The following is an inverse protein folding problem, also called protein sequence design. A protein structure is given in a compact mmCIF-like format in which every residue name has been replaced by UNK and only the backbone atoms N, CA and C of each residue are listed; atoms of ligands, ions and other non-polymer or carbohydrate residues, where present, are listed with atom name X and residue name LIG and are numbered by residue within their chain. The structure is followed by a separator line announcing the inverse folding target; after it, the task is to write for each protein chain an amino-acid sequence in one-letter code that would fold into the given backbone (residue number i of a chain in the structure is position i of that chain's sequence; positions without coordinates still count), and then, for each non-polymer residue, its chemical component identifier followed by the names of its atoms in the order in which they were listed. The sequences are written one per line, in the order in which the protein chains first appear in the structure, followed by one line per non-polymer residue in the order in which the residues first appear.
data_IF_685422795020
#
_entry.id   IF_685422795020
#
_cell.length_a   1.000
_cell.length_b   1.000
_cell.length_c   1.000
_cell.angle_alpha   90.00
_cell.angle_beta   90.00
_cell.angle_gamma   90.00
#
_symmetry.space_group_name_H-M   'P 1'
#
loop_
_entity.id
_entity.type
_entity.pdbx_description
1 polymer ?
#
# COMPACT_ATOMS: atom_id res chain seq x y z
N UNK A 1 70.94 -144.00 -77.95
CA UNK A 1 72.83 -144.03 -78.30
C UNK A 1 73.07 -142.66 -78.43
N UNK A 2 73.30 -141.47 -78.27
CA UNK A 2 73.86 -140.43 -79.05
C UNK A 2 75.17 -140.72 -78.65
N UNK A 3 76.11 -141.03 -80.60
CA UNK A 3 76.98 -141.19 -80.18
C UNK A 3 77.80 -139.69 -79.75
N UNK A 4 79.17 -139.35 -79.01
CA UNK A 4 79.63 -138.83 -78.41
C UNK A 4 80.35 -138.48 -79.72
N UNK A 5 80.25 -137.34 -80.00
CA UNK A 5 81.48 -136.17 -80.88
C UNK A 5 82.54 -136.35 -80.43
N UNK A 6 83.73 -137.02 -80.51
CA UNK A 6 84.66 -136.43 -79.78
C UNK A 6 85.04 -135.16 -80.47
N UNK A 7 84.96 -133.74 -79.48
CA UNK A 7 85.83 -132.85 -79.73
C UNK A 7 86.95 -133.32 -80.41
N UNK A 8 87.56 -131.92 -81.11
CA UNK A 8 88.94 -132.32 -81.72
C UNK A 8 89.87 -132.18 -80.59
N UNK A 9 90.59 -133.37 -80.60
CA UNK A 9 92.03 -133.41 -79.68
C UNK A 9 92.43 -132.27 -79.45
N UNK A 10 92.37 -131.77 -78.59
CA UNK A 10 93.71 -129.95 -78.02
C UNK A 10 94.93 -130.67 -78.68
N UNK A 11 95.25 -129.28 -79.80
CA UNK A 11 96.82 -129.52 -80.49
C UNK A 11 97.62 -128.72 -79.69
N UNK A 12 98.86 -128.84 -79.75
CA UNK A 12 99.51 -128.08 -79.38
C UNK A 12 99.97 -126.75 -80.02
N UNK A 13 99.69 -126.71 -81.37
CA UNK A 13 99.91 -125.26 -82.43
C UNK A 13 98.27 -124.68 -81.92
N UNK A 14 97.12 -125.26 -81.33
CA UNK A 14 96.37 -123.99 -81.22
C UNK A 14 96.45 -123.28 -79.41
N UNK A 15 97.27 -124.12 -78.70
CA UNK A 15 97.70 -123.85 -77.35
C UNK A 15 98.82 -122.78 -77.56
N UNK A 16 99.83 -122.95 -78.05
CA UNK A 16 100.72 -121.76 -78.97
C UNK A 16 100.40 -120.94 -79.07
N UNK A 17 99.50 -120.78 -80.41
CA UNK A 17 98.58 -119.84 -80.80
C UNK A 17 98.46 -118.77 -79.52
N UNK A 18 97.32 -119.79 -78.69
CA UNK A 18 96.67 -118.64 -77.33
C UNK A 18 98.15 -118.42 -76.69
N UNK A 19 98.78 -118.78 -76.32
CA UNK A 19 99.84 -118.39 -75.59
C UNK A 19 101.03 -117.39 -75.78
N UNK A 20 101.19 -117.27 -76.86
CA UNK A 20 101.88 -116.37 -77.71
C UNK A 20 100.71 -115.50 -77.84
N UNK A 21 99.56 -115.30 -78.17
CA UNK A 21 98.77 -113.73 -77.60
C UNK A 21 98.72 -113.36 -76.42
N UNK A 22 99.16 -114.54 -75.63
CA UNK A 22 98.72 -113.76 -74.45
C UNK A 22 100.03 -113.34 -73.71
N UNK A 23 101.09 -114.12 -74.31
CA UNK A 23 102.44 -113.32 -73.57
C UNK A 23 102.68 -112.22 -74.63
N UNK A 24 102.23 -111.75 -75.69
CA UNK A 24 102.04 -110.61 -76.77
C UNK A 24 101.69 -109.71 -75.72
N UNK A 25 100.51 -109.80 -75.58
CA UNK A 25 99.25 -109.02 -74.63
C UNK A 25 100.47 -108.50 -72.98
N UNK A 26 101.37 -109.16 -72.46
CA UNK A 26 101.84 -108.91 -71.59
C UNK A 26 100.78 -109.83 -69.93
N UNK A 27 100.23 -110.66 -70.16
CA UNK A 27 99.13 -111.31 -69.84
C UNK A 27 99.72 -112.71 -69.42
N UNK A 28 99.35 -113.19 -68.02
CA UNK A 28 100.30 -114.19 -67.36
C UNK A 28 99.23 -115.61 -68.11
N UNK A 29 100.40 -116.15 -68.63
CA UNK A 29 99.97 -117.35 -69.77
C UNK A 29 99.59 -118.74 -68.47
N UNK A 30 98.49 -119.25 -68.29
CA UNK A 30 98.45 -120.49 -67.37
C UNK A 30 97.32 -121.07 -68.12
N UNK A 31 97.48 -122.44 -67.43
CA UNK A 31 96.60 -123.95 -67.86
C UNK A 31 94.94 -123.10 -67.88
N UNK A 32 94.98 -122.81 -67.08
CA UNK A 32 93.14 -122.27 -66.99
C UNK A 32 92.37 -121.04 -67.75
N UNK A 33 93.78 -120.01 -67.99
CA UNK A 33 93.57 -118.92 -69.11
C UNK A 33 93.35 -118.94 -70.51
N UNK A 34 94.28 -120.46 -70.68
CA UNK A 34 94.28 -121.32 -71.89
C UNK A 34 92.82 -121.78 -72.33
N UNK A 35 92.36 -122.44 -71.36
CA UNK A 35 91.33 -122.80 -71.82
C UNK A 35 90.10 -122.17 -71.50
N UNK A 36 89.87 -121.01 -71.65
CA UNK A 36 89.19 -120.05 -70.99
C UNK A 36 89.20 -119.26 -72.35
N UNK A 37 90.10 -119.31 -72.99
CA UNK A 37 90.43 -118.79 -74.08
C UNK A 37 89.49 -119.80 -75.45
N UNK A 38 90.48 -120.86 -75.48
CA UNK A 38 89.74 -121.92 -76.64
C UNK A 38 88.75 -122.62 -75.99
N UNK A 39 88.06 -122.58 -74.98
CA UNK A 39 86.60 -123.27 -74.84
C UNK A 39 86.58 -124.78 -74.83
N UNK A 40 87.92 -125.54 -75.24
CA UNK A 40 87.88 -126.90 -75.02
C UNK A 40 89.40 -127.40 -74.70
N UNK A 41 89.17 -129.11 -74.63
CA UNK A 41 90.12 -129.55 -73.64
C UNK A 41 90.18 -129.83 -72.87
N UNK A 42 91.53 -130.83 -72.46
CA UNK A 42 91.49 -130.81 -70.65
C UNK A 42 92.42 -130.17 -69.76
N UNK A 43 92.47 -130.01 -68.97
CA UNK A 43 93.44 -128.91 -67.80
C UNK A 43 95.22 -129.55 -67.53
N UNK A 44 94.69 -131.20 -67.49
CA UNK A 44 96.25 -131.81 -68.12
C UNK A 44 96.90 -131.85 -69.24
N UNK A 45 96.16 -131.94 -70.58
CA UNK A 45 96.64 -131.72 -71.74
C UNK A 45 96.67 -130.11 -72.07
N UNK A 46 96.17 -129.17 -71.51
CA UNK A 46 96.63 -127.66 -71.27
C UNK A 46 97.78 -127.43 -70.99
N UNK A 47 97.82 -127.77 -69.38
CA UNK A 47 98.96 -127.14 -69.11
C UNK A 47 100.30 -128.06 -69.22
N UNK A 48 100.30 -129.48 -70.23
CA UNK A 48 101.03 -130.03 -70.50
C UNK A 48 101.94 -129.33 -71.97
N UNK A 49 100.47 -128.54 -73.09
CA UNK A 49 101.23 -127.75 -74.07
C UNK A 49 101.65 -126.68 -73.36
N UNK A 50 101.14 -125.90 -72.53
CA UNK A 50 101.63 -124.59 -71.87
C UNK A 50 103.31 -124.76 -71.23
N UNK A 51 103.50 -126.60 -70.55
CA UNK A 51 104.82 -126.83 -69.89
C UNK A 51 105.90 -126.69 -71.72
N UNK A 52 105.24 -127.42 -72.21
CA UNK A 52 106.10 -127.75 -73.50
C UNK A 52 106.30 -126.00 -74.24
N UNK A 53 105.18 -125.36 -74.63
CA UNK A 53 105.31 -124.43 -75.06
C UNK A 53 106.68 -122.98 -74.13
N UNK A 54 106.52 -122.85 -73.06
CA UNK A 54 107.58 -122.53 -71.72
C UNK A 54 108.83 -123.05 -72.54
N UNK A 55 108.65 -124.55 -72.18
CA UNK A 55 110.09 -125.23 -72.59
C UNK A 55 110.37 -124.46 -74.28
N UNK A 56 109.88 -124.60 -75.07
CA UNK A 56 110.45 -123.91 -76.34
C UNK A 56 110.72 -122.26 -75.96
N UNK A 57 110.06 -121.54 -75.64
CA UNK A 57 110.18 -120.45 -75.37
C UNK A 57 111.46 -120.01 -74.97
N UNK A 58 112.18 -120.78 -73.11
CA UNK A 58 112.99 -120.76 -72.64
C UNK A 58 114.06 -121.20 -73.67
N UNK A 59 114.11 -121.96 -74.58
CA UNK A 59 115.01 -122.76 -75.54
C UNK A 59 115.20 -121.54 -76.85
N UNK A 60 114.02 -120.81 -76.82
CA UNK A 60 114.05 -119.89 -77.70
C UNK A 60 114.73 -118.41 -77.35
N UNK A 61 114.85 -118.33 -76.03
CA UNK A 61 115.47 -116.82 -75.44
C UNK A 61 116.75 -117.57 -75.54
N UNK A 62 116.79 -118.89 -74.95
CA UNK A 62 118.52 -118.78 -74.77
C UNK A 62 119.41 -119.78 -76.13
N UNK A 63 118.71 -119.65 -76.87
CA UNK A 63 119.29 -119.36 -78.64
C UNK A 63 119.79 -117.88 -79.07
N UNK A 64 118.95 -117.51 -78.48
CA UNK A 64 118.67 -116.09 -79.35
C UNK A 64 119.84 -115.01 -78.37
N UNK A 65 120.07 -115.52 -76.90
CA UNK A 65 120.98 -115.31 -75.96
C UNK A 65 122.54 -115.49 -76.47
N UNK A 66 122.35 -117.13 -77.25
CA UNK A 66 123.76 -117.63 -77.69
C UNK A 66 123.94 -116.50 -79.20
N UNK A 67 123.02 -116.87 -79.76
CA UNK A 67 123.35 -115.79 -80.88
C UNK A 67 123.79 -114.61 -81.00
N UNK A 68 123.45 -113.73 -80.27
CA UNK A 68 123.80 -112.67 -80.01
C UNK A 68 125.07 -112.68 -79.53
N UNK A 69 125.73 -113.34 -78.61
CA UNK A 69 126.81 -113.60 -78.41
C UNK A 69 127.31 -113.14 -76.80
N UNK A 70 126.00 -113.05 -76.28
CA UNK A 70 126.01 -113.14 -74.76
C UNK A 70 126.58 -114.12 -73.76
N UNK A 71 127.11 -114.37 -72.89
CA UNK A 71 127.69 -115.63 -72.24
C UNK A 71 126.19 -115.36 -71.68
N UNK A 72 126.10 -117.11 -71.17
CA UNK A 72 125.23 -117.66 -70.39
C UNK A 72 125.32 -117.33 -69.00
N UNK A 73 125.82 -116.58 -68.40
CA UNK A 73 125.62 -116.19 -67.51
C UNK A 73 125.02 -114.62 -67.07
N UNK A 74 125.56 -114.35 -68.30
CA UNK A 74 124.44 -112.72 -68.10
C UNK A 74 123.72 -113.04 -68.47
N UNK A 75 122.87 -113.78 -70.00
CA UNK A 75 121.68 -114.29 -69.80
C UNK A 75 121.18 -114.45 -68.84
N UNK A 76 121.60 -115.42 -67.94
CA UNK A 76 120.69 -116.00 -66.66
C UNK A 76 121.01 -114.52 -65.26
N UNK A 77 121.65 -113.57 -65.63
CA UNK A 77 121.79 -112.43 -64.76
C UNK A 77 120.50 -112.00 -65.34
N UNK A 78 120.41 -111.17 -66.56
CA UNK A 78 119.90 -110.64 -66.88
C UNK A 78 117.78 -111.45 -67.13
N UNK A 79 117.85 -112.39 -66.93
CA UNK A 79 116.47 -112.97 -66.95
C UNK A 79 115.82 -112.91 -65.60
N UNK A 80 117.11 -112.93 -64.16
CA UNK A 80 116.86 -113.09 -63.17
C UNK A 80 116.18 -111.27 -62.74
N UNK A 81 117.69 -110.76 -63.13
CA UNK A 81 116.61 -109.46 -63.08
C UNK A 81 115.36 -108.47 -63.75
N UNK A 82 115.58 -108.95 -64.94
CA UNK A 82 113.68 -109.10 -65.72
C UNK A 82 112.90 -109.39 -64.53
N UNK A 83 112.52 -110.56 -64.26
CA UNK A 83 111.96 -111.03 -63.24
C UNK A 83 111.78 -110.10 -61.79
N UNK A 84 112.96 -110.23 -61.50
CA UNK A 84 112.77 -108.97 -60.02
C UNK A 84 111.96 -107.76 -60.44
N UNK A 85 112.46 -107.39 -61.62
CA UNK A 85 111.73 -105.64 -61.98
C UNK A 85 110.31 -105.97 -62.33
N UNK A 86 110.18 -107.42 -62.93
CA UNK A 86 108.43 -107.87 -63.14
C UNK A 86 107.55 -107.63 -61.52
N UNK A 87 108.15 -108.64 -61.26
CA UNK A 87 107.83 -108.62 -59.51
C UNK A 87 107.78 -107.46 -58.48
N UNK A 88 109.01 -106.34 -58.66
CA UNK A 88 108.69 -105.31 -58.00
C UNK A 88 107.79 -104.38 -59.00
N UNK A 89 107.85 -104.27 -59.91
CA UNK A 89 106.49 -103.39 -60.95
C UNK A 89 105.53 -103.77 -60.75
N UNK A 90 104.95 -105.21 -59.97
CA UNK A 90 103.55 -105.84 -59.99
C UNK A 90 103.54 -105.65 -58.27
N UNK A 91 104.43 -105.61 -57.53
CA UNK A 91 104.54 -104.98 -55.92
C UNK A 91 103.97 -104.26 -56.09
N UNK A 92 104.94 -103.08 -56.80
CA UNK A 92 104.68 -101.10 -56.00
C UNK A 92 103.47 -100.74 -57.41
N UNK A 93 102.48 -101.42 -58.17
CA UNK A 93 100.99 -101.69 -58.42
C UNK A 93 99.73 -101.62 -57.45
N UNK A 94 100.51 -103.00 -57.30
CA UNK A 94 99.56 -103.40 -55.89
C UNK A 94 99.58 -102.48 -54.98
N UNK A 95 100.73 -101.92 -54.36
CA UNK A 95 100.36 -100.92 -53.36
C UNK A 95 99.93 -99.58 -53.88
N UNK A 96 100.07 -99.35 -54.68
CA UNK A 96 99.81 -97.78 -55.54
C UNK A 96 98.40 -98.11 -55.59
N UNK A 97 97.70 -99.20 -55.90
CA UNK A 97 95.98 -99.78 -55.95
C UNK A 97 95.49 -99.29 -54.72
N UNK A 98 96.32 -100.52 -53.80
CA UNK A 98 95.54 -100.26 -52.67
C UNK A 98 95.81 -99.28 -51.75
N UNK A 99 96.78 -98.80 -51.75
CA UNK A 99 97.03 -96.87 -51.56
C UNK A 99 95.61 -96.18 -52.04
N UNK A 100 95.53 -96.02 -53.26
CA UNK A 100 94.65 -95.64 -54.22
C UNK A 100 93.08 -95.67 -53.60
N UNK A 101 92.76 -97.37 -52.95
CA UNK A 101 91.51 -97.15 -52.49
C UNK A 101 91.39 -97.50 -51.15
N UNK A 102 92.33 -97.20 -50.64
CA UNK A 102 92.23 -96.59 -49.09
C UNK A 102 91.96 -95.00 -49.17
N UNK A 103 92.96 -94.04 -49.94
CA UNK A 103 92.49 -92.94 -49.80
C UNK A 103 91.20 -92.72 -50.51
N UNK A 104 90.59 -93.63 -51.85
CA UNK A 104 89.07 -93.43 -52.15
C UNK A 104 88.27 -93.72 -51.11
N UNK A 105 88.37 -94.68 -50.30
CA UNK A 105 87.59 -95.12 -48.66
C UNK A 105 87.65 -94.03 -47.91
N UNK A 106 88.57 -93.52 -47.41
CA UNK A 106 88.82 -92.40 -46.87
C UNK A 106 88.26 -91.24 -47.04
N UNK A 107 88.21 -90.47 -48.12
CA UNK A 107 87.15 -89.72 -49.16
C UNK A 107 85.71 -89.65 -49.21
N UNK A 108 85.44 -90.59 -49.08
CA UNK A 108 83.87 -91.20 -49.15
C UNK A 108 83.48 -91.01 -48.07
N UNK A 109 84.46 -91.48 -46.74
CA UNK A 109 84.09 -91.22 -45.74
C UNK A 109 84.00 -90.09 -45.32
N UNK A 110 84.92 -89.38 -45.26
CA UNK A 110 84.90 -87.99 -45.04
C UNK A 110 83.72 -87.06 -45.81
N UNK A 111 83.37 -87.61 -47.13
CA UNK A 111 81.94 -86.85 -47.88
C UNK A 111 80.93 -86.91 -46.50
N UNK A 112 80.77 -88.55 -46.43
CA UNK A 112 79.35 -88.79 -45.92
C UNK A 112 79.41 -88.23 -44.81
N UNK A 113 80.49 -87.96 -43.68
CA UNK A 113 80.28 -87.22 -42.77
C UNK A 113 79.70 -85.33 -42.84
N UNK A 114 80.65 -85.25 -43.59
CA UNK A 114 80.13 -83.91 -44.22
C UNK A 114 78.65 -83.73 -44.98
N UNK A 115 78.45 -84.73 -45.43
CA UNK A 115 76.73 -84.67 -46.18
C UNK A 115 75.65 -84.66 -44.44
N UNK A 116 76.55 -85.51 -43.84
CA UNK A 116 75.29 -85.68 -42.67
C UNK A 116 75.20 -83.88 -41.67
N UNK A 117 76.52 -83.54 -41.65
CA UNK A 117 77.13 -82.34 -40.96
C UNK A 117 75.85 -81.28 -41.85
N UNK A 118 76.16 -81.04 -43.27
CA UNK A 118 75.14 -80.45 -43.86
C UNK A 118 73.87 -80.44 -43.45
N UNK A 119 73.51 -81.97 -43.92
CA UNK A 119 71.66 -81.92 -43.12
C UNK A 119 71.67 -81.41 -41.84
N UNK A 120 72.23 -81.88 -41.10
CA UNK A 120 72.09 -81.48 -39.29
C UNK A 120 72.41 -79.96 -39.46
N UNK A 121 72.90 -79.06 -39.86
CA UNK A 121 73.20 -77.44 -40.17
C UNK A 121 71.90 -76.95 -40.66
N UNK A 122 71.25 -77.50 -41.84
CA UNK A 122 70.18 -77.31 -42.53
C UNK A 122 68.85 -77.36 -41.71
N UNK A 123 69.02 -78.62 -41.28
CA UNK A 123 67.67 -78.89 -39.66
C UNK A 123 67.82 -77.92 -38.89
N UNK A 124 68.89 -77.50 -38.36
CA UNK A 124 69.14 -76.38 -37.45
C UNK A 124 68.82 -74.88 -38.15
N UNK A 125 68.57 -74.39 -39.13
CA UNK A 125 68.85 -73.61 -39.96
C UNK A 125 67.09 -73.13 -40.49
N UNK A 126 66.56 -74.39 -40.52
CA UNK A 126 65.31 -74.31 -40.65
C UNK A 126 63.99 -74.44 -38.92
N UNK A 127 64.98 -74.73 -38.07
CA UNK A 127 64.44 -74.34 -36.88
C UNK A 127 64.41 -73.14 -36.21
N UNK A 128 65.61 -72.35 -36.61
CA UNK A 128 65.54 -71.03 -36.75
C UNK A 128 64.54 -69.75 -37.36
N UNK A 129 64.64 -70.18 -38.69
CA UNK A 129 63.34 -69.64 -39.37
C UNK A 129 62.08 -69.91 -39.20
N UNK A 130 61.79 -70.93 -38.45
CA UNK A 130 60.52 -70.94 -37.69
C UNK A 130 60.32 -70.39 -36.69
N UNK A 131 61.12 -70.46 -35.72
CA UNK A 131 61.02 -69.45 -34.54
C UNK A 131 61.05 -68.26 -35.05
N UNK A 132 62.39 -67.50 -35.52
CA UNK A 132 62.20 -66.15 -36.28
C UNK A 132 60.53 -65.94 -36.69
N UNK A 133 60.27 -66.65 -37.67
CA UNK A 133 58.59 -66.26 -37.83
C UNK A 133 57.82 -66.23 -37.01
N UNK A 134 57.69 -67.07 -36.10
CA UNK A 134 56.60 -67.50 -34.95
C UNK A 134 57.00 -66.17 -34.06
N UNK A 135 58.09 -65.32 -33.81
CA UNK A 135 58.75 -64.20 -33.13
C UNK A 135 57.75 -63.18 -33.59
N UNK A 136 57.98 -63.00 -35.16
CA UNK A 136 57.74 -62.10 -35.78
C UNK A 136 56.02 -61.92 -36.03
N UNK A 137 55.38 -62.93 -35.89
CA UNK A 137 53.59 -63.03 -36.14
C UNK A 137 53.62 -62.70 -34.29
N UNK A 138 54.19 -62.88 -32.96
CA UNK A 138 53.51 -62.45 -31.94
C UNK A 138 54.04 -60.91 -31.56
N UNK A 139 55.10 -60.63 -32.53
CA UNK A 139 55.47 -58.89 -32.52
C UNK A 139 54.65 -58.34 -32.98
N UNK A 140 54.21 -58.71 -34.20
CA UNK A 140 52.94 -57.88 -34.81
C UNK A 140 51.83 -58.12 -33.88
N UNK A 141 51.51 -59.20 -33.64
CA UNK A 141 50.38 -59.35 -32.94
C UNK A 141 50.44 -58.22 -31.56
N UNK A 142 51.51 -58.21 -30.52
CA UNK A 142 51.06 -57.38 -29.73
C UNK A 142 51.20 -55.95 -30.37
N UNK A 143 52.28 -55.59 -31.25
CA UNK A 143 52.00 -54.27 -31.42
C UNK A 143 50.46 -53.74 -31.85
N UNK A 144 50.02 -54.63 -32.80
CA UNK A 144 48.71 -54.39 -33.28
C UNK A 144 47.70 -54.16 -31.89
N UNK A 145 48.19 -54.90 -31.33
CA UNK A 145 47.24 -54.89 -29.49
C UNK A 145 47.60 -53.48 -28.72
N UNK A 146 48.85 -53.19 -28.62
CA UNK A 146 49.40 -52.09 -28.24
C UNK A 146 48.51 -51.04 -28.97
N UNK A 147 48.70 -50.62 -29.88
CA UNK A 147 48.05 -49.52 -30.85
C UNK A 147 46.46 -49.57 -30.88
N UNK A 148 45.57 -50.59 -30.74
CA UNK A 148 44.27 -50.50 -30.80
C UNK A 148 44.33 -50.10 -29.12
N UNK A 149 44.57 -50.47 -27.71
CA UNK A 149 45.19 -50.11 -26.52
C UNK A 149 45.23 -48.22 -26.51
N UNK A 150 46.26 -48.00 -27.41
CA UNK A 150 46.75 -46.54 -27.13
C UNK A 150 45.81 -45.88 -28.42
N UNK A 151 45.03 -46.34 -28.94
CA UNK A 151 44.03 -45.34 -29.45
C UNK A 151 42.84 -45.71 -28.55
N UNK A 152 42.21 -46.32 -27.98
CA UNK A 152 40.94 -46.79 -26.92
C UNK A 152 41.65 -45.45 -25.72
N UNK A 153 43.01 -45.59 -25.26
CA UNK A 153 43.32 -44.20 -24.45
C UNK A 153 43.07 -43.33 -24.93
N UNK A 154 43.59 -42.73 -26.20
CA UNK A 154 43.50 -41.66 -26.07
C UNK A 154 42.11 -40.82 -26.38
N UNK A 155 41.39 -42.26 -26.98
CA UNK A 155 39.44 -41.72 -27.08
C UNK A 155 38.96 -41.43 -25.78
N UNK A 156 39.31 -42.01 -24.79
CA UNK A 156 38.79 -41.77 -23.56
C UNK A 156 39.43 -40.76 -22.78
N UNK A 157 40.54 -40.52 -23.33
CA UNK A 157 41.09 -38.83 -22.83
C UNK A 157 40.68 -37.71 -23.52
N UNK A 158 40.11 -38.05 -24.52
CA UNK A 158 39.35 -36.83 -25.40
C UNK A 158 38.08 -36.46 -24.92
N UNK A 159 37.17 -37.63 -24.61
CA UNK A 159 35.90 -37.90 -23.99
C UNK A 159 36.26 -37.25 -22.45
N UNK A 160 36.93 -37.65 -21.79
CA UNK A 160 37.17 -36.94 -20.53
C UNK A 160 37.87 -35.53 -21.17
N UNK A 161 38.54 -35.39 -21.46
CA UNK A 161 38.58 -33.75 -21.75
C UNK A 161 37.52 -32.63 -22.10
N UNK A 162 36.51 -33.41 -22.70
CA UNK A 162 35.37 -32.76 -23.29
C UNK A 162 34.53 -32.64 -21.85
N UNK A 163 34.18 -33.84 -21.68
CA UNK A 163 33.26 -33.74 -20.01
C UNK A 163 33.84 -32.81 -18.95
N UNK A 164 35.08 -32.37 -18.95
CA UNK A 164 36.24 -31.17 -18.46
C UNK A 164 35.20 -30.29 -18.65
N UNK A 165 35.47 -29.98 -19.69
CA UNK A 165 35.04 -28.47 -20.63
C UNK A 165 33.75 -27.74 -20.38
N UNK A 166 32.63 -29.46 -20.96
CA UNK A 166 31.48 -28.97 -20.19
C UNK A 166 30.86 -28.48 -19.16
N UNK A 167 31.79 -29.44 -17.90
CA UNK A 167 31.19 -29.33 -16.74
C UNK A 167 31.90 -27.85 -16.12
N UNK A 168 33.16 -27.35 -17.29
CA UNK A 168 33.30 -26.03 -16.54
C UNK A 168 32.77 -24.90 -16.94
N UNK A 169 32.12 -24.94 -18.41
CA UNK A 169 31.47 -23.87 -18.58
C UNK A 169 29.74 -24.48 -17.58
N UNK A 170 29.06 -25.31 -16.89
CA UNK A 170 28.30 -25.26 -16.38
C UNK A 170 28.42 -24.33 -15.04
N UNK A 171 29.44 -24.97 -14.28
CA UNK A 171 30.35 -23.94 -13.27
C UNK A 171 30.41 -22.51 -13.22
N UNK A 172 31.04 -22.14 -14.77
CA UNK A 172 30.52 -20.36 -14.95
C UNK A 172 29.56 -19.97 -15.37
N UNK A 173 28.37 -20.89 -15.94
CA UNK A 173 26.76 -20.59 -16.29
C UNK A 173 26.39 -20.56 -14.60
N UNK A 174 26.86 -21.57 -13.41
CA UNK A 174 25.74 -21.82 -12.37
C UNK A 174 26.36 -20.26 -11.66
N UNK A 175 27.86 -20.10 -11.63
CA UNK A 175 28.29 -19.17 -10.66
C UNK A 175 28.14 -17.50 -11.12
N UNK A 176 27.46 -17.48 -12.58
CA UNK A 176 27.00 -16.09 -12.82
C UNK A 176 25.36 -16.52 -12.84
N UNK A 177 24.74 -17.13 -12.79
CA UNK A 177 23.21 -17.20 -11.99
C UNK A 177 23.07 -16.33 -10.83
N UNK A 178 24.17 -17.61 -10.09
CA UNK A 178 24.28 -17.08 -8.45
C UNK A 178 24.50 -15.86 -8.01
N UNK A 179 25.23 -15.13 -8.84
CA UNK A 179 26.15 -13.88 -8.69
C UNK A 179 24.30 -12.61 -8.83
N UNK A 180 23.96 -13.23 -10.33
CA UNK A 180 22.45 -12.72 -10.58
C UNK A 180 21.16 -12.51 -9.53
N UNK A 181 21.23 -13.88 -8.42
CA UNK A 181 19.97 -14.13 -7.84
C UNK A 181 20.34 -13.36 -6.41
N UNK A 182 21.97 -13.27 -6.08
CA UNK A 182 22.67 -12.61 -4.65
C UNK A 182 22.06 -11.31 -5.05
N UNK A 183 22.32 -10.49 -6.76
CA UNK A 183 22.11 -9.41 -6.69
C UNK A 183 20.49 -8.63 -6.49
N UNK A 184 19.61 -9.76 -6.97
CA UNK A 184 18.33 -9.33 -6.29
C UNK A 184 17.71 -9.54 -4.91
N UNK A 185 18.47 -10.50 -4.47
CA UNK A 185 18.07 -10.49 -3.02
C UNK A 185 19.04 -9.52 -2.47
N UNK A 186 19.93 -8.57 -2.73
CA UNK A 186 20.13 -7.66 -2.46
C UNK A 186 18.86 -6.18 -2.53
N UNK A 187 18.75 -6.21 -3.63
CA UNK A 187 17.83 -5.20 -4.32
C UNK A 187 16.95 -5.37 -3.52
N UNK A 188 15.90 -6.69 -3.56
CA UNK A 188 14.84 -7.21 -2.47
C UNK A 188 15.04 -6.33 -0.97
N UNK A 189 16.30 -6.59 -0.49
CA UNK A 189 16.37 -5.99 0.28
C UNK A 189 16.97 -5.03 1.32
N UNK A 190 16.85 -4.20 -0.09
CA UNK A 190 16.85 -2.42 -0.03
C UNK A 190 15.18 -1.90 -0.20
N UNK A 191 14.37 -2.70 -0.72
CA UNK A 191 13.12 -2.05 -1.26
C UNK A 191 12.43 -2.35 0.23
N UNK A 192 12.63 -3.61 1.01
CA UNK A 192 11.55 -4.10 1.85
C UNK A 192 12.53 -3.03 2.88
N UNK A 193 13.79 -3.09 3.19
CA UNK A 193 14.16 -1.03 3.98
C UNK A 193 13.57 -0.57 3.73
N UNK A 194 13.18 0.18 2.54
CA UNK A 194 12.31 1.31 2.15
C UNK A 194 11.44 1.12 2.31
N UNK A 195 10.82 0.57 2.14
CA UNK A 195 9.31 -0.32 2.89
C UNK A 195 9.07 -0.23 4.41
N UNK A 196 9.86 -0.64 4.98
CA UNK A 196 9.60 -0.47 6.65
C UNK A 196 10.18 0.88 6.86
N UNK A 197 10.94 1.56 6.73
CA UNK A 197 11.31 3.12 6.64
C UNK A 197 9.63 3.74 6.41
N UNK A 198 9.44 3.75 5.09
CA UNK A 198 7.93 4.31 4.95
C UNK A 198 6.59 4.21 5.84
N UNK A 199 6.82 2.48 6.18
CA UNK A 199 5.61 2.12 7.13
C UNK A 199 5.62 2.73 8.36
N UNK A 200 7.08 3.04 8.79
CA UNK A 200 7.50 3.33 10.22
C UNK A 200 7.42 5.36 10.45
N UNK A 201 7.33 5.73 9.36
CA UNK A 201 6.87 7.06 9.01
C UNK A 201 5.30 7.17 8.89
N UNK A 202 4.44 6.56 7.93
CA UNK A 202 3.12 6.51 8.46
C UNK A 202 2.52 5.98 9.53
N UNK A 203 3.08 5.43 10.16
CA UNK A 203 2.49 4.98 11.51
C UNK A 203 2.76 6.33 12.76
N UNK A 204 4.06 6.73 12.21
CA UNK A 204 4.24 8.61 13.42
C UNK A 204 3.10 9.42 12.89
N UNK A 205 3.17 9.86 11.66
CA UNK A 205 1.95 10.27 10.69
C UNK A 205 0.88 9.99 11.06
N UNK A 206 0.31 8.80 11.72
CA UNK A 206 -1.17 8.39 12.18
C UNK A 206 -1.21 8.67 13.34
N UNK A 207 -0.03 8.59 14.31
CA UNK A 207 -0.25 8.59 15.78
C UNK A 207 -0.27 10.11 16.35
N UNK A 208 0.49 11.30 14.86
CA UNK A 208 0.02 13.20 15.37
C UNK A 208 -1.12 13.16 14.52
N UNK A 209 -1.89 12.64 13.46
CA UNK A 209 -2.74 12.85 13.31
C UNK A 209 -4.03 12.82 14.31
N UNK A 210 -3.96 11.16 15.15
CA UNK A 210 -5.22 10.78 16.17
C UNK A 210 -4.70 11.97 17.14
N UNK A 211 -3.73 12.33 17.70
CA UNK A 211 -3.49 13.42 18.79
C UNK A 211 -4.16 14.68 18.68
N UNK A 212 -4.05 15.20 16.78
CA UNK A 212 -4.77 16.43 16.47
C UNK A 212 -6.49 16.31 16.36
N UNK A 213 -6.72 14.85 16.34
CA UNK A 213 -8.41 14.81 16.36
C UNK A 213 -8.69 14.77 17.41
N UNK A 214 -7.88 14.20 18.62
CA UNK A 214 -8.63 14.03 20.09
C UNK A 214 -8.15 15.46 20.37
N UNK A 215 -6.86 16.36 20.29
CA UNK A 215 -7.41 17.51 20.58
C UNK A 215 -8.44 18.75 19.96
N UNK A 216 -8.54 18.03 18.46
CA UNK A 216 -10.18 19.03 18.46
C UNK A 216 -11.35 18.56 18.85
N UNK A 217 -11.40 17.39 19.17
CA UNK A 217 -12.60 16.46 19.80
C UNK A 217 -12.82 17.38 21.12
N UNK A 218 -11.96 17.69 22.01
CA UNK A 218 -11.56 17.87 23.30
C UNK A 218 -12.17 19.93 23.00
N UNK A 219 -11.53 20.16 22.06
CA UNK A 219 -12.18 21.66 21.40
C UNK A 219 -13.22 21.85 21.43
N UNK A 220 -13.97 21.26 20.54
CA UNK A 220 -14.97 20.88 19.96
C UNK A 220 -15.56 20.98 21.37
N UNK A 221 -15.81 19.80 22.22
CA UNK A 221 -16.79 19.31 22.91
C UNK A 221 -16.20 21.30 24.65
N UNK A 222 -15.85 21.31 24.55
CA UNK A 222 -15.58 23.07 25.03
C UNK A 222 -16.28 24.19 24.81
N UNK A 223 -15.97 24.19 23.04
CA UNK A 223 -16.95 24.64 22.61
C UNK A 223 -18.02 24.81 22.70
N UNK A 224 -19.09 23.45 22.58
CA UNK A 224 -19.53 22.94 22.32
C UNK A 224 -20.64 23.47 24.65
N UNK A 225 -20.05 23.39 25.19
CA UNK A 225 -20.28 23.65 26.60
C UNK A 225 -20.29 25.36 26.72
N UNK A 226 -19.69 25.73 26.16
CA UNK A 226 -19.87 27.49 26.20
C UNK A 226 -20.79 27.96 25.74
N UNK A 227 -20.99 27.39 24.29
CA UNK A 227 -22.33 28.12 23.63
C UNK A 227 -23.52 27.45 24.27
N UNK A 228 -23.52 26.14 25.21
CA UNK A 228 -24.66 25.90 25.83
C UNK A 228 -24.99 26.55 26.89
N UNK A 229 -23.81 27.27 27.65
CA UNK A 229 -23.81 27.75 28.93
C UNK A 229 -24.36 29.13 28.37
N UNK A 230 -23.91 30.07 27.41
CA UNK A 230 -24.21 31.30 26.96
C UNK A 230 -25.76 31.37 25.97
N UNK A 231 -26.49 30.42 26.12
CA UNK A 231 -27.50 30.15 25.44
C UNK A 231 -28.17 30.12 26.89
N UNK A 232 -27.79 29.04 27.82
CA UNK A 232 -28.81 29.51 29.07
C UNK A 232 -29.01 30.99 29.94
N UNK A 233 -27.52 31.39 29.43
CA UNK A 233 -27.65 32.97 30.31
C UNK A 233 -28.22 33.44 29.22
N UNK A 234 -28.29 33.33 28.16
CA UNK A 234 -29.53 34.30 27.19
C UNK A 234 -30.92 33.86 27.70
N UNK A 235 -30.92 33.10 27.89
CA UNK A 235 -33.08 32.43 28.20
C UNK A 235 -32.55 33.26 29.68
N UNK A 236 -32.04 33.26 30.39
CA UNK A 236 -31.99 33.99 31.84
C UNK A 236 -32.38 35.53 31.35
N UNK A 237 -31.36 36.33 30.88
CA UNK A 237 -31.88 37.30 30.22
C UNK A 237 -32.72 38.04 29.72
N UNK A 238 -33.21 36.61 28.76
CA UNK A 238 -35.00 36.81 27.84
C UNK A 238 -35.78 37.14 28.78
N UNK A 239 -36.00 36.07 30.46
CA UNK A 239 -36.90 36.06 30.91
C UNK A 239 -36.62 37.38 32.06
N UNK A 240 -35.88 37.72 32.33
CA UNK A 240 -35.71 39.48 33.05
C UNK A 240 -35.74 40.63 32.16
N UNK A 241 -35.68 40.57 30.70
CA UNK A 241 -36.13 41.29 29.75
C UNK A 241 -37.54 41.16 29.93
N UNK A 242 -38.33 40.21 29.75
CA UNK A 242 -39.53 39.62 30.03
C UNK A 242 -40.26 40.65 31.13
N UNK A 243 -39.77 40.39 32.19
CA UNK A 243 -39.95 40.35 33.64
C UNK A 243 -40.08 42.42 33.89
N UNK A 244 -39.16 42.73 33.34
CA UNK A 244 -38.72 44.11 33.64
C UNK A 244 -39.79 44.89 32.37
N UNK A 245 -39.83 44.26 31.02
CA UNK A 245 -40.92 44.72 30.14
C UNK A 245 -42.82 44.41 30.88
N UNK A 246 -42.84 43.92 31.53
CA UNK A 246 -43.93 43.49 32.34
C UNK A 246 -44.03 44.65 33.01
N UNK A 247 -43.29 44.80 34.21
CA UNK A 247 -43.17 46.20 35.33
C UNK A 247 -43.70 46.99 34.56
N UNK A 248 -42.54 47.08 33.59
CA UNK A 248 -42.96 48.70 32.74
C UNK A 248 -44.01 48.98 32.05
N UNK A 249 -44.80 47.61 31.71
CA UNK A 249 -45.92 48.28 30.89
C UNK A 249 -46.96 48.09 32.59
N UNK A 250 -46.99 47.47 33.71
CA UNK A 250 -47.70 47.69 35.00
C UNK A 250 -47.70 49.32 35.27
N UNK A 251 -46.31 49.79 35.39
CA UNK A 251 -46.06 51.27 35.36
C UNK A 251 -46.88 52.23 34.49
N UNK A 252 -46.50 52.23 32.87
CA UNK A 252 -46.99 52.73 32.16
C UNK A 252 -49.07 52.81 32.44
N UNK A 253 -49.21 51.27 32.60
CA UNK A 253 -50.78 51.14 33.29
C UNK A 253 -50.74 52.78 34.09
N UNK A 254 -50.08 52.08 35.31
CA UNK A 254 -50.50 52.95 36.81
C UNK A 254 -50.46 54.51 36.44
N UNK A 255 -49.31 55.16 35.51
CA UNK A 255 -49.09 56.64 35.06
C UNK A 255 -50.25 56.51 34.00
N UNK A 256 -50.84 56.21 33.09
CA UNK A 256 -51.98 56.53 32.51
C UNK A 256 -53.25 56.49 33.54
N UNK A 257 -53.22 55.76 34.74
CA UNK A 257 -54.22 55.96 35.82
C UNK A 257 -54.43 57.04 36.36
N UNK A 258 -52.91 57.35 37.10
CA UNK A 258 -52.58 58.65 37.73
C UNK A 258 -52.82 60.35 37.11
N UNK A 259 -52.26 59.96 35.21
CA UNK A 259 -52.61 61.02 34.52
C UNK A 259 -54.47 61.01 34.27
N UNK A 260 -54.71 60.03 34.42
CA UNK A 260 -56.45 60.49 34.21
C UNK A 260 -57.24 60.64 35.70
N UNK A 261 -56.47 60.32 36.72
CA UNK A 261 -56.44 61.23 37.95
C UNK A 261 -56.54 62.15 37.75
N UNK A 262 -55.25 62.56 37.79
CA UNK A 262 -54.67 64.03 37.56
C UNK A 262 -55.24 65.18 36.74
N UNK A 263 -55.70 64.47 35.55
CA UNK A 263 -56.85 65.23 34.79
C UNK A 263 -58.35 65.76 35.22
N UNK A 264 -58.52 64.50 35.98
CA UNK A 264 -60.20 64.63 36.52
C UNK A 264 -60.22 65.89 37.81
N UNK A 265 -58.89 65.63 38.70
CA UNK A 265 -58.81 66.54 39.40
C UNK A 265 -58.69 67.82 38.86
N UNK A 266 -58.17 68.49 37.61
CA UNK A 266 -57.62 69.48 36.84
C UNK A 266 -59.43 70.00 36.59
N UNK A 267 -60.24 69.10 36.39
CA UNK A 267 -62.05 69.36 35.97
C UNK A 267 -62.45 70.11 37.06
N UNK A 268 -62.18 68.85 38.10
CA UNK A 268 -62.55 69.39 39.46
C UNK A 268 -62.12 70.32 40.17
N UNK A 269 -60.84 70.45 40.11
CA UNK A 269 -60.46 72.52 40.07
C UNK A 269 -60.86 73.28 39.23
N UNK A 270 -60.83 73.28 37.91
CA UNK A 270 -61.80 74.20 36.76
C UNK A 270 -63.16 74.25 37.63
N UNK A 271 -63.62 73.24 37.56
CA UNK A 271 -65.18 73.14 38.45
C UNK A 271 -65.37 74.33 39.89
N UNK A 272 -64.28 73.64 40.96
CA UNK A 272 -64.87 74.64 41.78
C UNK A 272 -63.73 76.30 41.81
N UNK A 273 -62.91 76.52 40.44
CA UNK A 273 -62.98 77.59 40.22
C UNK A 273 -64.70 78.36 39.56
N UNK A 274 -65.14 77.90 38.82
CA UNK A 274 -66.68 78.62 38.02
C UNK A 274 -67.55 78.35 39.48
N UNK A 275 -67.21 77.77 40.46
CA UNK A 275 -68.34 77.53 41.69
C UNK A 275 -67.90 79.37 42.03
N UNK A 276 -66.53 78.91 42.33
CA UNK A 276 -66.04 80.42 43.28
C UNK A 276 -66.40 81.67 42.31
N UNK A 277 -66.69 81.54 41.11
CA UNK A 277 -67.64 82.79 40.38
C UNK A 277 -68.23 82.82 40.51
N UNK A 278 -69.41 81.84 40.13
CA UNK A 278 -71.17 81.83 40.53
C UNK A 278 -71.36 82.27 42.00
N UNK A 279 -70.31 81.78 42.97
CA UNK A 279 -70.11 83.10 44.22
C UNK A 279 -70.09 84.09 44.67
N UNK A 280 -69.18 84.63 43.65
CA UNK A 280 -69.05 86.05 43.63
C UNK A 280 -69.65 86.79 42.67
N UNK A 281 -70.47 86.05 41.69
CA UNK A 281 -71.73 87.14 41.02
C UNK A 281 -72.90 86.78 41.70
N UNK A 282 -73.11 85.51 42.82
CA UNK A 282 -74.55 85.81 44.18
C UNK A 282 -74.20 86.84 44.69
N UNK A 283 -73.28 86.92 45.14
CA UNK A 283 -72.71 87.81 46.40
C UNK A 283 -73.25 89.09 45.99
N UNK A 284 -71.97 89.49 44.65
CA UNK A 284 -72.76 90.44 43.53
C UNK A 284 -74.44 91.17 43.65
N UNK A 285 -75.13 89.98 43.38
CA UNK A 285 -76.57 89.93 43.06
C UNK A 285 -76.84 90.42 44.26
N UNK A 286 -76.57 89.60 45.65
CA UNK A 286 -77.32 90.01 46.88
C UNK A 286 -76.84 91.40 47.45
N UNK A 287 -75.52 92.24 46.94
CA UNK A 287 -75.30 93.46 47.37
C UNK A 287 -76.05 94.15 46.82
N UNK A 288 -76.43 94.08 45.18
CA UNK A 288 -77.10 94.62 44.78
C UNK A 288 -79.06 94.87 44.86
N UNK A 289 -79.71 93.74 45.91
CA UNK A 289 -80.61 93.28 46.43
C UNK A 289 -80.92 94.45 47.91
N UNK A 290 -79.36 94.39 48.29
CA UNK A 290 -79.02 95.32 49.35
C UNK A 290 -79.50 96.61 49.52
N UNK A 291 -78.59 97.30 48.28
CA UNK A 291 -78.81 98.42 48.44
C UNK A 291 -79.95 98.98 47.64
N UNK A 292 -80.82 97.65 46.87
CA UNK A 292 -82.27 98.20 46.33
C UNK A 292 -83.27 98.31 47.67
N UNK A 293 -82.89 97.27 48.97
CA UNK A 293 -83.96 97.65 49.95
C UNK A 293 -83.52 98.82 51.17
N UNK A 294 -82.48 99.00 51.12
CA UNK A 294 -82.21 100.61 51.96
C UNK A 294 -82.88 101.61 50.83
N UNK A 295 -82.60 101.75 49.61
CA UNK A 295 -83.52 102.65 49.14
C UNK A 295 -85.06 102.76 49.33
N UNK A 296 -85.40 101.39 49.27
CA UNK A 296 -87.18 101.47 49.40
C UNK A 296 -87.47 101.73 51.13
N UNK A 297 -86.54 101.73 52.11
CA UNK A 297 -86.84 102.08 53.41
C UNK A 297 -86.55 103.76 53.70
N UNK A 298 -85.59 103.76 52.97
CA UNK A 298 -85.54 105.63 52.59
C UNK A 298 -87.18 106.05 51.87
N UNK A 299 -87.87 105.99 51.23
CA UNK A 299 -89.08 106.31 50.52
C UNK A 299 -89.79 105.93 51.34
N UNK A 300 -90.01 104.76 52.27
CA UNK A 300 -91.10 104.64 53.12
C UNK A 300 -90.89 105.45 54.39
N UNK A 301 -90.05 106.08 55.04
CA UNK A 301 -89.37 107.14 55.99
C UNK A 301 -90.09 108.22 55.41
N UNK A 302 -90.26 108.52 54.16
CA UNK A 302 -90.55 110.11 53.48
C UNK A 302 -92.14 110.04 53.35
N UNK A 303 -92.95 109.13 52.76
CA UNK A 303 -94.13 108.93 53.05
C UNK A 303 -94.63 108.64 54.43
N UNK A 304 -94.19 108.44 55.19
CA UNK A 304 -94.35 108.45 56.97
C UNK A 304 -94.40 110.07 57.47
N UNK A 305 -93.65 110.46 56.93
CA UNK A 305 -93.81 111.93 57.60
C UNK A 305 -94.75 112.92 56.59
N UNK A 306 -94.85 112.93 55.27
CA UNK A 306 -96.26 113.78 54.42
C UNK A 306 -97.45 113.12 55.33
N UNK A 307 -97.83 112.19 55.73
CA UNK A 307 -99.04 111.42 56.53
C UNK A 307 -99.54 112.08 58.01
N UNK A 308 -97.80 112.38 58.15
CA UNK A 308 -98.26 113.01 60.40
C UNK A 308 -98.74 114.66 59.80
N UNK A 309 -98.02 115.14 58.41
CA UNK A 309 -98.36 116.63 57.97
C UNK A 309 -99.89 116.55 57.71
N UNK A 310 -100.24 116.00 56.95
CA UNK A 310 -102.16 116.41 56.52
C UNK A 310 -103.17 115.80 58.13
N UNK A 311 -102.45 114.45 59.08
CA UNK A 311 -103.24 114.57 60.01
C UNK A 311 -103.55 115.88 60.70
N UNK A 312 -102.30 116.34 60.98
CA UNK A 312 -102.08 117.88 62.23
C UNK A 312 -103.40 118.82 61.76
N UNK A 313 -103.42 118.85 60.42
CA UNK A 313 -104.68 120.23 59.67
C UNK A 313 -105.61 119.83 59.42
N UNK A 314 -106.29 118.43 59.75
CA UNK A 314 -107.36 117.81 59.82
C UNK A 314 -108.02 118.31 61.24
N UNK A 315 -107.11 117.65 62.18
CA UNK A 315 -107.54 118.27 63.51
C UNK A 315 -107.43 119.54 63.82
N UNK A 316 -106.77 120.44 62.99
CA UNK A 316 -107.15 121.92 63.10
C UNK A 316 -108.70 122.59 62.62
N UNK A 317 -109.25 122.04 61.47
CA UNK A 317 -110.41 122.35 60.87
C UNK A 317 -111.63 122.27 61.72
N UNK A 318 -111.52 120.77 62.05
CA UNK A 318 -112.80 120.44 62.61
C UNK A 318 -113.11 120.57 64.11
N UNK A 319 -111.97 121.51 64.80
CA UNK A 319 -112.60 122.57 66.10
C UNK A 319 -112.64 123.58 65.82
N UNK A 320 -112.62 124.24 64.39
CA UNK A 320 -113.75 125.98 63.70
C UNK A 320 -114.90 125.44 63.80
N UNK A 321 -115.06 124.42 63.18
CA UNK A 321 -116.63 124.25 62.74
C UNK A 321 -117.71 124.29 64.00
N UNK A 322 -117.51 123.52 65.07
CA UNK A 322 -118.00 123.07 66.45
C UNK A 322 -118.43 124.48 67.03
N UNK A 323 -117.16 125.40 66.64
CA UNK A 323 -117.46 127.15 67.78
C UNK A 323 -118.78 127.49 67.14
N UNK A 324 -118.90 127.81 66.10
CA UNK A 324 -119.68 128.26 64.80
C UNK A 324 -121.34 127.44 64.99
N UNK A 325 -121.67 126.63 65.24
CA UNK A 325 -122.75 125.74 65.73
C UNK A 325 -123.01 126.48 66.84
N UNK A 326 -122.52 126.73 67.84
CA UNK A 326 -122.95 126.69 69.42
C UNK A 326 -123.40 128.20 69.68
N UNK A 327 -123.09 128.93 68.80
CA UNK A 327 -123.23 130.36 68.74
C UNK A 327 -124.63 130.83 67.88
N UNK A 328 -125.31 130.25 67.07
CA UNK A 328 -126.04 130.32 66.31
C UNK A 328 -127.05 129.60 67.21
N UNK A 329 -127.06 128.77 67.90
CA UNK A 329 -128.10 128.02 68.93
C UNK A 329 -128.37 129.17 70.07
N UNK A 330 -127.65 130.06 70.88
CA UNK A 330 -127.68 131.07 71.67
C UNK A 330 -128.37 132.44 71.27
N UNK A 331 -128.32 133.37 70.17
CA UNK A 331 -128.90 134.30 69.31
C UNK A 331 -130.31 134.02 68.90
N UNK A 332 -130.96 132.39 68.69
CA UNK A 332 -132.31 132.23 68.31
C UNK A 332 -133.55 132.55 69.75
N UNK A 333 -132.36 132.41 70.91
CA UNK A 333 -132.89 132.32 72.52
C UNK A 333 -133.13 134.02 72.74
N UNK A 334 -132.04 134.43 72.97
CA UNK A 334 -131.89 135.96 73.06
C UNK A 334 -132.93 136.82 72.40
N UNK A 335 -133.32 136.41 70.87
CA UNK A 335 -134.22 137.47 70.18
C UNK A 335 -135.85 137.07 70.43
N UNK A 336 -136.34 135.63 71.15
CA UNK A 336 -137.30 135.48 71.97
C UNK A 336 -137.59 136.15 73.30
N UNK A 337 -136.52 136.68 74.25
CA UNK A 337 -136.54 136.76 75.22
C UNK A 337 -136.61 138.57 75.02
N UNK A 338 -136.74 139.18 73.96
CA UNK A 338 -136.60 140.82 73.37
C UNK A 338 -137.64 140.96 73.07
N UNK A 339 -138.86 140.09 72.61
CA UNK A 339 -139.98 139.99 72.24
C UNK A 339 -141.25 140.18 73.17
N UNK A 340 -140.53 139.31 74.75
CA UNK A 340 -141.44 139.46 75.85
C UNK A 340 -141.45 140.63 76.53
N UNK A 341 -139.94 141.47 76.93
CA UNK A 341 -140.13 142.51 77.70
C UNK A 341 -140.35 144.04 76.92
N UNK A 342 -140.70 143.98 76.32
CA UNK A 342 -141.28 145.28 75.15
C UNK A 342 -143.31 145.32 74.97
N UNK A 343 -143.59 144.01 75.17
CA UNK A 343 -144.84 143.64 76.12
C UNK A 343 -145.34 144.56 77.47
N UNK A 344 -144.36 143.97 77.97
CA UNK A 344 -144.62 144.62 79.26
C UNK A 344 -143.97 146.06 80.04
N UNK A 345 -143.53 146.36 79.00
CA UNK A 345 -143.04 148.23 79.17
C UNK A 345 -144.25 148.86 78.59
N UNK A 346 -144.66 148.66 77.90
CA UNK A 346 -145.61 149.10 77.22
C UNK A 346 -147.47 149.10 78.52
N UNK A 347 -147.01 147.65 79.06
CA UNK A 347 -148.29 147.85 80.00
C UNK A 347 -148.06 148.75 81.06
N UNK A 348 -146.50 148.92 81.86
CA UNK A 348 -145.97 150.12 82.52
C UNK A 348 -145.87 150.89 82.35
N UNK A 349 -145.84 151.80 81.05
CA UNK A 349 -146.38 152.73 80.76
C UNK A 349 -147.92 153.53 80.85
N UNK A 350 -148.45 152.16 80.62
CA UNK A 350 -150.12 152.40 81.29
C UNK A 350 -150.38 152.37 82.40
N UNK A 351 -149.61 151.71 83.24
CA UNK A 351 -150.01 151.88 84.46
C UNK A 351 -149.38 152.90 85.21
N UNK A 352 -148.47 153.71 84.95
CA UNK A 352 -148.02 155.06 85.54
C UNK A 352 -148.74 156.44 84.87
N UNK A 353 -149.47 155.95 84.05
CA UNK A 353 -150.82 157.29 83.43
C UNK A 353 -151.85 156.98 84.65
N UNK A 354 -152.57 155.47 85.21
CA UNK A 354 -153.55 155.26 86.14
C UNK A 354 -152.75 155.76 87.58
N UNK A 355 -151.99 155.24 88.15
CA UNK A 355 -151.32 155.59 89.52
C UNK A 355 -151.01 157.31 89.73
N UNK A 356 -150.64 158.19 88.18
CA UNK A 356 -150.83 159.84 88.44
C UNK A 356 -151.83 160.25 88.92
N UNK A 357 -153.10 159.29 88.13
CA UNK A 357 -154.46 160.00 88.35
C UNK A 357 -155.04 159.84 89.67
N UNK A 358 -154.50 158.64 90.41
CA UNK A 358 -154.49 158.15 91.15
C UNK A 358 -153.72 159.14 92.61
N UNK A 359 -152.77 159.59 92.28
CA UNK A 359 -151.91 160.55 93.45
C UNK A 359 -151.99 162.02 93.44
N UNK A 360 -152.34 162.39 92.40
CA UNK A 360 -152.68 164.09 92.98
C UNK A 360 -154.93 163.83 93.29
N UNK A 361 -155.85 162.21 93.19
CA UNK A 361 -156.76 162.44 93.68
C UNK A 361 -156.16 162.65 95.06
N UNK A 362 -155.26 162.25 95.72
CA UNK A 362 -155.08 162.10 96.93
C UNK A 362 -154.47 162.96 97.61
N UNK A 363 -153.58 163.98 96.82
CA UNK A 363 -153.20 165.29 97.16
C UNK A 363 -154.86 166.60 97.22
N UNK A 364 -155.34 166.26 96.72
CA UNK A 364 -156.65 166.83 96.53
C UNK A 364 -157.42 166.55 97.62
N UNK A 365 -157.28 165.56 98.46
CA UNK A 365 -157.71 164.81 99.82
C UNK A 365 -157.15 165.09 101.48
N UNK A 366 -155.76 165.20 100.84
CA UNK A 366 -154.82 165.79 101.93
C UNK A 366 -154.43 166.99 102.46
N UNK A 367 -155.14 168.13 101.64
CA UNK A 367 -155.30 169.40 101.58
C UNK A 367 -156.73 170.07 102.45
N UNK A 368 -157.89 168.84 102.18
CA UNK A 368 -159.03 169.01 102.86
C UNK A 368 -159.04 168.63 104.21
N UNK A 369 -157.87 167.79 104.46
CA UNK A 369 -157.70 167.49 105.89
C UNK A 369 -157.11 168.87 106.85
N UNK A 370 -156.60 169.71 106.34
CA UNK A 370 -155.34 170.52 107.16
C UNK A 370 -156.43 172.01 106.83
N UNK A 371 -157.79 172.13 106.81
CA UNK A 371 -158.21 173.73 106.94
C UNK A 371 -159.46 173.53 108.40
N UNK A 372 -159.72 172.73 108.70
CA UNK A 372 -160.38 172.72 109.83
C UNK A 372 -160.42 171.66 111.30
N UNK A 373 -159.86 172.15 112.54
CA UNK A 373 -159.91 171.51 113.51
C UNK A 373 -159.56 172.56 114.48
N UNK A 374 -159.60 173.97 114.78
CA UNK A 374 -159.32 175.30 115.65
C UNK A 374 -160.36 174.21 116.67
N UNK A 375 -159.93 174.21 118.29
CA UNK A 375 -161.10 174.60 119.05
C UNK A 375 -162.28 173.54 119.18
N UNK A 376 -162.04 172.60 120.63
CA UNK A 376 -161.90 173.67 121.81
C UNK A 376 -162.15 172.50 123.18
N UNK A 377 -161.47 172.87 124.65
CA UNK A 377 -162.15 173.05 125.88
C UNK A 377 -162.95 171.74 126.27
N UNK A 378 -162.52 171.42 127.47
CA UNK A 378 -162.49 171.69 128.64
C UNK A 378 -162.07 170.73 129.79
N UNK A 379 -160.91 171.32 130.81
CA UNK A 379 -160.61 171.53 132.55
C UNK A 379 -159.50 171.86 132.02
#
# INVERSE_FOLDING_TARGET
MEKRQQSPALTYSDVKGVCDRLHASGEKVSGNRVIAELGRGSKGTALGFVKQWREELEASQAHLMESMGFSDSFADSFMKEMGRFQVAIESRFEDTLTASKTLETEALTALTEAEKKIEMLQADVDKRDQAIADLNEKSTASKSSWLSTEKELREQLDDRGRLLREGREQIDRLTTELAKAEMRLEDSGKLVSEANTNRDQLRLDLTEVRSKLTQAETQNATITAQNEAIRESLEVERSNHKETKERVDALNNRLSQAEQRNTKMEVEAQAAVQLKERLATTEAKLESATNSLDAEKKTHSETRGLINQLQERLLKSEKGLARLESVSAALDTEKKAHAVTTETRSKLEADLTTEREKHDSTKQKLAQAQAEGLLDKKK
#
